data_IF_441640828755
#
_entry.id   IF_441640828755
#
_cell.length_a   1.000
_cell.length_b   1.000
_cell.length_c   1.000
_cell.angle_alpha   90.00
_cell.angle_beta   90.00
_cell.angle_gamma   90.00
#
_symmetry.space_group_name_H-M   'P 1'
#
loop_
_entity.id
_entity.type
_entity.pdbx_description
1 polymer ?
#
# COMPACT_ATOMS: atom_id res chain seq x y z
N UNK A 1 -0.61 2.58 -23.69
CA UNK A 1 -1.80 2.40 -23.24
C UNK A 1 -1.87 1.08 -22.73
N UNK A 2 -1.37 -0.07 -23.18
CA UNK A 2 -1.80 -1.28 -22.71
C UNK A 2 -0.89 -1.75 -21.49
N UNK A 3 0.16 -0.87 -21.34
CA UNK A 3 0.86 -0.94 -19.77
C UNK A 3 0.15 -0.01 -18.82
N UNK A 4 -0.69 1.10 -18.85
CA UNK A 4 -1.48 1.82 -18.31
C UNK A 4 -3.04 0.74 -17.81
N UNK A 5 -3.32 -0.22 -18.92
CA UNK A 5 -4.75 -0.64 -18.44
C UNK A 5 -4.48 -1.99 -17.50
N UNK A 6 -3.14 -2.80 -17.67
CA UNK A 6 -2.27 -3.44 -17.18
C UNK A 6 -1.90 -3.19 -15.50
N UNK A 7 -1.58 -2.18 -15.59
CA UNK A 7 -1.07 -1.97 -14.41
C UNK A 7 -2.69 -1.39 -13.53
N UNK A 8 -3.44 -1.31 -14.63
CA UNK A 8 -4.92 -0.95 -13.42
C UNK A 8 -5.32 -2.11 -12.95
N UNK A 9 -5.77 -3.47 -13.98
CA UNK A 9 -6.10 -4.70 -13.53
C UNK A 9 -4.69 -5.37 -12.26
N UNK A 10 -4.15 -4.97 -12.30
CA UNK A 10 -3.06 -5.31 -11.70
C UNK A 10 -1.78 -6.45 -12.23
N UNK A 11 -0.26 -6.42 -11.26
CA UNK A 11 0.30 -6.95 -12.30
C UNK A 11 0.72 -8.18 -11.51
N UNK A 12 0.91 -8.86 -11.86
CA UNK A 12 1.50 -10.69 -11.20
C UNK A 12 2.69 -10.12 -10.78
N UNK A 13 2.98 -10.49 -9.71
CA UNK A 13 4.66 -9.87 -8.98
C UNK A 13 5.04 -11.66 -8.15
N UNK A 14 6.13 -12.25 -7.91
CA UNK A 14 6.53 -12.58 -7.52
C UNK A 14 7.71 -11.95 -6.18
N UNK A 15 7.46 -12.08 -5.06
CA UNK A 15 8.30 -11.31 -4.33
C UNK A 15 9.78 -12.16 -4.17
N UNK A 16 10.91 -11.65 -3.39
CA UNK A 16 11.58 -12.04 -3.54
C UNK A 16 11.62 -13.31 -2.44
N UNK A 17 10.71 -13.31 -1.75
CA UNK A 17 10.74 -14.48 -0.25
C UNK A 17 9.73 -15.56 -1.34
N UNK A 18 9.45 -15.34 -2.73
CA UNK A 18 8.83 -16.77 -3.16
C UNK A 18 6.96 -16.34 -3.12
N UNK A 19 6.62 -15.06 -2.72
CA UNK A 19 5.14 -15.16 -2.30
C UNK A 19 4.60 -14.72 -3.88
N UNK A 20 3.73 -14.84 -4.45
CA UNK A 20 2.95 -14.71 -5.39
C UNK A 20 2.20 -13.72 -4.82
N UNK A 21 1.60 -12.58 -5.71
CA UNK A 21 0.82 -11.26 -5.24
C UNK A 21 0.76 -10.70 -6.71
N UNK A 22 -0.02 -9.36 -6.75
CA UNK A 22 0.16 -8.62 -7.79
C UNK A 22 -0.28 -7.18 -7.04
N UNK A 23 0.40 -6.56 -7.41
CA UNK A 23 0.96 -5.43 -7.42
C UNK A 23 -0.46 -4.31 -8.33
N UNK A 24 -0.69 -3.18 -7.22
CA UNK A 24 -1.92 -2.44 -8.04
C UNK A 24 -0.81 -0.83 -7.92
N UNK A 25 -1.65 0.15 -8.95
CA UNK A 25 -0.93 1.33 -8.71
C UNK A 25 -1.90 2.40 -7.40
N UNK A 26 -1.62 3.53 -7.49
CA UNK A 26 -1.57 4.05 -6.26
C UNK A 26 -3.60 4.68 -6.52
N UNK A 27 -3.76 4.51 -8.03
CA UNK A 27 -5.17 4.94 -7.86
C UNK A 27 -5.91 4.29 -8.00
N UNK A 28 -6.03 2.32 -8.34
CA UNK A 28 -6.45 1.46 -7.98
C UNK A 28 -6.81 1.50 -5.92
N UNK A 29 -5.63 1.92 -5.52
CA UNK A 29 -5.56 1.76 -4.04
C UNK A 29 -6.90 2.94 -3.76
N UNK A 30 -6.90 4.11 -4.12
CA UNK A 30 -7.60 5.44 -3.93
C UNK A 30 -9.09 4.78 -4.00
N UNK A 31 -9.44 4.36 -5.18
CA UNK A 31 -10.39 3.60 -5.84
C UNK A 31 -11.14 2.83 -4.55
N UNK A 32 -10.53 1.45 -3.90
CA UNK A 32 -11.21 0.80 -2.95
C UNK A 32 -11.17 1.59 -1.63
N UNK A 33 -10.61 3.10 -1.30
CA UNK A 33 -11.06 3.49 0.10
C UNK A 33 -12.08 4.96 -0.63
N UNK A 34 -12.10 4.99 -1.29
CA UNK A 34 -13.42 5.88 -1.73
C UNK A 34 -12.56 7.03 -1.97
N UNK A 35 -11.16 7.26 -2.03
CA UNK A 35 -10.66 8.96 -1.80
C UNK A 35 -9.85 8.63 -3.29
N UNK A 36 -9.26 10.14 -3.42
CA UNK A 36 -8.57 10.74 -4.52
C UNK A 36 -7.14 10.13 -4.57
N UNK A 37 -6.74 9.43 -5.19
CA UNK A 37 -5.18 9.76 -5.35
C UNK A 37 -4.60 10.80 -4.83
N UNK A 38 -4.98 11.96 -5.40
CA UNK A 38 -3.69 12.84 -4.38
C UNK A 38 -3.57 12.75 -2.93
N UNK A 39 -5.27 12.27 -2.88
CA UNK A 39 -5.09 12.54 -0.44
C UNK A 39 -4.06 10.91 -0.18
N UNK A 40 -4.28 10.15 -0.88
CA UNK A 40 -3.02 9.02 -0.97
C UNK A 40 -1.56 9.46 -0.92
N UNK A 41 -1.61 9.94 -1.99
CA UNK A 41 -0.19 10.51 -1.94
C UNK A 41 0.30 11.47 -0.94
N UNK A 42 -0.47 11.96 -0.28
CA UNK A 42 -0.32 13.16 0.68
C UNK A 42 -0.61 12.48 1.95
N UNK A 43 -0.90 11.24 2.11
CA UNK A 43 -0.79 10.61 3.30
C UNK A 43 0.39 10.12 3.45
N UNK A 44 0.66 9.60 2.26
CA UNK A 44 2.14 8.41 2.32
C UNK A 44 3.51 9.90 2.62
N UNK A 45 3.24 10.86 2.47
CA UNK A 45 4.44 11.61 2.54
C UNK A 45 3.92 12.81 3.66
N UNK A 46 3.08 12.70 4.37
CA UNK A 46 2.91 13.22 5.57
C UNK A 46 3.09 12.18 6.94
N UNK A 47 3.03 10.78 6.34
CA UNK A 47 3.31 9.73 7.81
C UNK A 47 1.73 8.69 7.48
N UNK A 48 1.05 9.35 7.49
CA UNK A 48 -0.18 8.52 8.20
C UNK A 48 -0.40 7.52 7.32
N UNK A 49 -0.17 6.81 6.17
CA UNK A 49 0.43 5.58 6.30
C UNK A 49 1.99 5.61 5.91
N UNK A 50 2.61 3.92 6.10
CA UNK A 50 3.71 4.23 5.66
C UNK A 50 3.96 4.11 4.10
N UNK A 51 5.23 4.48 3.68
CA UNK A 51 5.26 4.26 2.28
C UNK A 51 5.43 2.70 1.78
N UNK A 52 4.90 2.81 0.53
CA UNK A 52 5.12 1.33 -0.20
C UNK A 52 6.82 1.03 -0.36
N UNK A 53 7.36 -0.23 -0.47
CA UNK A 53 8.13 -0.77 -0.79
C UNK A 53 8.50 -0.69 -2.47
N UNK A 54 7.11 -0.85 -2.87
CA UNK A 54 7.26 -1.64 -4.13
C UNK A 54 7.06 0.25 -5.10
N UNK A 55 7.83 -0.35 -6.75
CA UNK A 55 7.63 1.32 -7.66
C UNK A 55 7.97 0.47 -9.00
N UNK A 56 7.43 0.99 -9.90
CA UNK A 56 7.35 0.80 -11.15
C UNK A 56 8.73 1.27 -11.89
N UNK A 57 9.19 1.12 -12.72
CA UNK A 57 10.00 1.52 -13.73
C UNK A 57 10.21 3.35 -13.91
N UNK A 58 9.15 3.74 -13.34
CA UNK A 58 9.09 5.23 -13.60
C UNK A 58 9.27 6.15 -12.38
N UNK A 59 9.10 5.25 -11.24
CA UNK A 59 8.90 5.71 -9.80
C UNK A 59 7.59 5.69 -9.22
N UNK A 60 6.43 4.92 -10.00
CA UNK A 60 5.31 5.29 -9.46
C UNK A 60 5.17 4.78 -8.57
N UNK A 61 4.12 4.66 -7.42
CA UNK A 61 4.01 3.89 -6.28
C UNK A 61 3.05 2.80 -6.50
N UNK A 62 3.98 1.58 -6.08
CA UNK A 62 2.43 0.22 -6.33
C UNK A 62 2.78 -0.60 -5.08
N UNK A 63 1.18 -0.90 -4.68
CA UNK A 63 0.86 -1.51 -3.77
C UNK A 63 0.05 -3.11 -3.91
N UNK A 64 1.29 -3.95 -3.25
CA UNK A 64 0.73 -5.24 -3.11
C UNK A 64 -0.83 -5.36 -2.61
N UNK A 65 -1.30 -6.60 -3.32
CA UNK A 65 -2.97 -6.73 -2.13
C UNK A 65 -2.77 -6.68 -1.30
N UNK A 66 -1.72 -7.53 -0.89
CA UNK A 66 -1.86 -7.57 1.00
C UNK A 66 -1.85 -5.89 1.62
N UNK A 67 -1.35 -5.36 1.10
CA UNK A 67 -1.08 -3.62 1.44
C UNK A 67 -2.30 -3.20 1.56
N UNK A 68 -2.96 -3.36 0.33
CA UNK A 68 -4.34 -2.34 -0.38
C UNK A 68 -5.50 -2.99 0.75
N UNK A 69 -5.24 -4.47 0.92
CA UNK A 69 -6.38 -4.89 1.96
C UNK A 69 -6.31 -4.13 3.34
N UNK A 70 -4.72 -4.29 3.95
CA UNK A 70 -4.25 -3.61 5.01
C UNK A 70 -4.98 -2.92 5.39
N UNK A 71 -4.45 -1.88 4.28
CA UNK A 71 -4.87 -0.01 4.07
C UNK A 71 -6.71 -0.31 4.81
N UNK A 72 -7.31 -0.85 3.66
CA UNK A 72 -8.77 -0.66 3.98
C UNK A 72 -9.05 -1.42 5.26
N UNK A 73 -8.77 -2.33 5.36
CA UNK A 73 -9.07 -2.68 6.87
C UNK A 73 -8.72 -2.01 8.21
N UNK A 74 -7.79 -1.56 7.98
CA UNK A 74 -7.33 0.04 9.00
C UNK A 74 -8.35 0.78 8.84
N UNK A 75 -8.94 1.48 7.65
CA UNK A 75 -9.30 2.31 7.50
C UNK A 75 -11.26 1.98 7.86
N UNK A 76 -11.32 1.03 7.96
CA UNK A 76 -12.76 0.32 8.36
C UNK A 76 -12.62 0.21 9.85
N UNK A 77 -11.83 -0.01 9.91
CA UNK A 77 -11.45 -0.33 12.09
C UNK A 77 -11.61 0.71 12.51
N UNK A 78 -11.21 1.97 11.67
CA UNK A 78 -11.15 3.18 12.69
C UNK A 78 -12.45 4.22 12.36
N UNK A 79 -13.20 3.34 11.45
CA UNK A 79 -14.23 4.15 10.81
C UNK A 79 -14.25 5.56 10.16
N UNK A 80 -13.01 5.57 9.35
CA UNK A 80 -12.66 6.88 8.67
C UNK A 80 -12.78 6.65 7.13
N UNK A 81 -13.75 5.87 6.55
CA UNK A 81 -14.23 5.47 5.22
C UNK A 81 -15.20 6.29 5.22
N UNK A 82 -15.78 6.64 3.63
CA UNK A 82 -16.37 7.84 3.12
C UNK A 82 -16.03 9.10 3.77
N UNK A 83 -14.40 9.66 3.03
CA UNK A 83 -13.98 11.07 3.22
C UNK A 83 -14.00 11.74 4.34
N UNK A 84 -14.44 10.58 5.89
CA UNK A 84 -13.71 11.70 6.87
C UNK A 84 -12.10 12.20 6.92
N UNK A 85 -11.57 12.94 7.46
CA UNK A 85 -10.37 13.10 7.91
C UNK A 85 -9.48 12.31 8.40
N UNK A 86 -8.56 12.24 7.55
CA UNK A 86 -7.69 11.25 8.44
C UNK A 86 -6.69 12.07 9.56
N UNK A 87 -7.18 12.18 10.98
CA UNK A 87 -6.34 12.58 11.59
C UNK A 87 -6.22 11.63 12.82
N UNK A 88 -6.53 10.46 12.61
CA UNK A 88 -6.90 9.37 13.74
C UNK A 88 -5.34 8.58 13.92
N UNK A 89 -4.64 8.57 14.94
CA UNK A 89 -3.05 7.75 15.09
C UNK A 89 -3.10 6.62 15.11
N UNK A 90 -4.66 5.97 15.22
CA UNK A 90 -4.91 5.02 15.91
C UNK A 90 -4.53 4.10 14.21
N UNK A 91 -5.34 5.04 12.90
CA UNK A 91 -5.49 3.96 11.84
C UNK A 91 -3.87 3.79 11.64
N UNK A 92 -3.24 5.33 11.71
CA UNK A 92 -1.63 5.12 11.51
C UNK A 92 -0.82 4.15 12.10
N UNK A 93 -0.92 3.79 13.16
CA UNK A 93 -0.15 2.98 14.15
C UNK A 93 -0.48 1.45 13.51
N UNK A 94 -2.21 0.65 13.11
CA UNK A 94 -2.47 -0.27 12.75
C UNK A 94 -1.68 -0.52 10.95
N UNK A 95 -1.11 0.82 10.15
CA UNK A 95 -1.37 0.27 9.27
C UNK A 95 0.35 0.36 9.39
N UNK A 96 1.09 1.02 10.29
CA UNK A 96 2.45 0.93 10.13
C UNK A 96 3.09 -0.81 10.96
N UNK A 97 2.08 -1.50 11.63
CA UNK A 97 2.15 -2.61 12.49
C UNK A 97 1.53 -3.70 11.18
N UNK A 98 0.79 -3.50 10.37
CA UNK A 98 0.16 -4.59 9.13
C UNK A 98 1.54 -4.68 8.29
N UNK A 99 2.23 -2.99 8.06
CA UNK A 99 3.03 -2.71 6.61
C UNK A 99 4.16 -3.83 7.40
N UNK A 100 4.87 -3.54 8.72
CA UNK A 100 5.70 -4.66 8.83
C UNK A 100 5.70 -5.84 8.33
N UNK A 101 4.78 -6.34 8.89
CA UNK A 101 4.60 -7.74 8.72
C UNK A 101 4.12 -8.33 7.81
N UNK A 102 3.43 -7.58 6.19
CA UNK A 102 3.38 -7.70 5.07
C UNK A 102 5.02 -7.53 4.40
N UNK A 103 6.06 -6.55 4.99
CA UNK A 103 7.16 -6.51 4.31
C UNK A 103 7.88 -7.47 4.37
N UNK A 104 7.68 -8.14 6.33
CA UNK A 104 8.73 -9.15 6.36
C UNK A 104 8.31 -10.40 5.64
N UNK A 105 7.25 -10.63 5.55
CA UNK A 105 6.96 -12.11 4.51
C UNK A 105 6.98 -11.73 3.12
N UNK A 106 6.91 -10.90 2.47
CA UNK A 106 7.34 -10.68 0.67
C UNK A 106 8.67 -10.48 0.51
N UNK A 107 9.10 -9.53 1.70
CA UNK A 107 10.99 -9.22 1.48
C UNK A 107 12.00 -9.62 2.45
N UNK A 108 11.27 -10.72 3.16
CA UNK A 108 12.25 -10.67 3.79
C UNK A 108 12.53 -10.00 5.71
N UNK A 109 13.24 -10.64 6.35
CA UNK A 109 14.10 -10.20 7.48
C UNK A 109 15.54 -9.60 6.96
N UNK A 110 15.71 -10.13 6.33
CA UNK A 110 17.77 -9.52 5.87
C UNK A 110 17.97 -8.37 5.79
N UNK A 111 17.16 -7.61 5.11
CA UNK A 111 17.62 -6.80 5.33
C UNK A 111 17.62 -5.68 6.28
N UNK A 112 17.04 -5.97 7.57
CA UNK A 112 17.98 -5.14 8.94
C UNK A 112 18.80 -6.03 8.81
N UNK A 113 19.27 -7.07 8.64
CA UNK A 113 20.58 -7.34 9.19
C UNK A 113 21.83 -6.18 8.85
N UNK A 114 21.54 -6.02 7.55
CA UNK A 114 22.39 -5.02 7.02
C UNK A 114 23.08 -4.39 8.09
N UNK A 115 22.20 -4.04 8.52
CA UNK A 115 22.70 -3.17 9.30
C UNK A 115 23.65 -3.55 10.00
#
# INVERSE_FOLDING_TARGET
MADYEYLERGMPYTSPTGVETTLYTIGYLAEQLGRKSSTIRKWEVDGTIPKTPFKDKRGRRLYSTEHIEAIVRCAERAKIANGKPMSNTRFTKWCFEEFNKINKMLLGDGKKEEK
#
